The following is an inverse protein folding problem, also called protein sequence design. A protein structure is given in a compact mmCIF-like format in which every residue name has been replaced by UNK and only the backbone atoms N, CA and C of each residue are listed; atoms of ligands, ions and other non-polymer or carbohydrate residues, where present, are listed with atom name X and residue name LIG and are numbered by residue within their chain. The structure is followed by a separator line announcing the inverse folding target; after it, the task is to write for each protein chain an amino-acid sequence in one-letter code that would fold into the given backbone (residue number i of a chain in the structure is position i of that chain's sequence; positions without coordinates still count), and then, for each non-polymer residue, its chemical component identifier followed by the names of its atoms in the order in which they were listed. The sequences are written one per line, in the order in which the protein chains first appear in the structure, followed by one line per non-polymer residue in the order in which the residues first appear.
data_IF_567474278331
#
_entry.id   IF_567474278331
#
_cell.length_a   1.000
_cell.length_b   1.000
_cell.length_c   1.000
_cell.angle_alpha   90.00
_cell.angle_beta   90.00
_cell.angle_gamma   90.00
#
_symmetry.space_group_name_H-M   'P 1'
#
loop_
_entity.id
_entity.type
_entity.pdbx_description
1 polymer ?
#
# COMPACT_ATOMS: atom_id res chain seq x y z
N UNK A 1 -9.70 -20.23 -17.81
CA UNK A 1 -10.32 -19.07 -17.65
C UNK A 1 -9.29 -18.01 -16.94
N UNK A 2 -8.57 -16.80 -17.24
CA UNK A 2 -7.50 -16.27 -16.07
C UNK A 2 -8.60 -15.29 -15.91
N UNK A 3 -8.13 -15.07 -14.34
CA UNK A 3 -8.86 -13.85 -13.68
C UNK A 3 -7.59 -13.03 -13.13
N UNK A 4 -7.82 -11.72 -12.89
CA UNK A 4 -6.88 -11.02 -12.06
C UNK A 4 -7.80 -9.94 -11.36
N UNK A 5 -6.90 -10.47 -9.93
CA UNK A 5 -7.05 -9.38 -8.94
C UNK A 5 -6.04 -8.86 -8.39
N UNK A 6 -5.87 -7.11 -8.34
CA UNK A 6 -4.89 -6.29 -8.06
C UNK A 6 -5.36 -6.25 -6.53
N UNK A 7 -4.48 -5.90 -5.34
CA UNK A 7 -4.65 -5.23 -4.35
C UNK A 7 -3.39 -4.89 -3.82
N UNK A 8 -3.59 -3.65 -2.87
CA UNK A 8 -1.95 -3.27 -2.60
C UNK A 8 -2.33 -2.65 -0.97
N UNK A 9 -1.30 -3.92 -0.38
CA UNK A 9 -1.30 -3.65 1.02
C UNK A 9 -0.66 -1.99 1.83
N UNK A 10 -1.07 -1.05 3.02
CA UNK A 10 -0.53 -0.07 3.24
C UNK A 10 0.91 -0.27 3.72
N UNK A 11 1.74 0.46 3.33
CA UNK A 11 3.13 0.25 3.88
C UNK A 11 3.11 0.76 5.46
N UNK A 12 4.52 0.03 6.63
CA UNK A 12 3.98 -0.21 7.95
C UNK A 12 4.09 1.52 8.22
N UNK A 13 4.38 2.39 7.56
CA UNK A 13 3.92 4.09 8.37
C UNK A 13 2.62 4.35 8.12
N UNK A 14 2.20 3.80 7.07
CA UNK A 14 0.73 4.16 7.40
C UNK A 14 -0.33 3.25 8.49
N UNK A 15 0.45 2.09 8.42
CA UNK A 15 -0.50 1.02 9.76
C UNK A 15 -0.24 1.66 10.99
N UNK A 16 1.08 1.76 11.34
CA UNK A 16 1.45 2.40 12.48
C UNK A 16 1.36 4.29 12.92
N UNK A 17 0.35 4.69 12.06
CA UNK A 17 -0.29 6.04 12.05
C UNK A 17 -1.14 5.91 13.20
N UNK A 18 -1.13 6.93 14.30
CA UNK A 18 -1.41 7.20 15.63
C UNK A 18 -2.54 8.43 15.39
N UNK A 19 -3.71 8.65 16.42
CA UNK A 19 -4.24 10.15 16.87
C UNK A 19 -2.72 10.39 18.15
N UNK A 20 -2.13 11.61 18.22
CA UNK A 20 -1.73 11.99 18.97
C UNK A 20 -2.27 13.09 20.25
N UNK A 21 -3.39 13.02 20.05
CA UNK A 21 -4.42 13.70 21.07
C UNK A 21 -4.46 12.69 22.02
N UNK A 22 -4.94 11.17 21.38
CA UNK A 22 -5.40 10.16 22.64
C UNK A 22 -4.48 10.12 23.53
N UNK A 23 -4.69 9.48 24.88
CA UNK A 23 -3.96 9.62 26.06
C UNK A 23 -2.84 8.79 25.98
N UNK A 24 -2.52 7.73 25.18
CA UNK A 24 -1.64 6.58 25.17
C UNK A 24 -0.60 7.33 24.23
N UNK A 25 -0.36 7.82 23.81
CA UNK A 25 0.46 8.89 22.58
C UNK A 25 1.09 10.27 22.55
N UNK A 26 2.56 10.04 23.10
CA UNK A 26 3.09 11.40 23.00
C UNK A 26 4.63 11.52 22.23
N UNK A 27 4.95 12.68 22.73
CA UNK A 27 6.32 12.89 21.78
C UNK A 27 7.86 11.38 21.90
N UNK A 28 7.62 10.99 23.13
CA UNK A 28 8.44 9.82 23.65
C UNK A 28 8.05 8.19 22.54
N UNK A 29 7.27 7.82 22.44
CA UNK A 29 6.51 7.21 22.43
C UNK A 29 6.05 6.80 20.76
N UNK A 30 6.22 8.23 19.95
CA UNK A 30 6.00 8.26 18.32
C UNK A 30 6.99 8.82 18.00
N UNK A 31 7.30 8.94 15.94
CA UNK A 31 8.02 9.14 15.66
C UNK A 31 7.38 10.25 14.51
N UNK A 32 7.77 11.15 13.92
CA UNK A 32 6.89 11.88 12.85
C UNK A 32 8.18 12.06 11.26
N UNK A 33 6.82 11.50 10.34
CA UNK A 33 7.04 12.42 9.34
C UNK A 33 6.40 13.36 8.80
N UNK A 34 6.75 14.42 7.53
CA UNK A 34 6.48 15.65 6.61
C UNK A 34 6.52 15.56 5.68
N UNK A 35 4.45 15.69 5.82
CA UNK A 35 3.86 16.14 4.53
C UNK A 35 3.18 17.34 4.11
N UNK A 36 3.31 17.64 2.88
CA UNK A 36 2.78 19.10 2.92
C UNK A 36 3.28 20.20 3.74
N UNK A 37 4.24 20.09 4.74
CA UNK A 37 4.46 20.72 5.99
C UNK A 37 3.69 20.77 7.02
N UNK A 38 3.09 19.59 7.28
CA UNK A 38 2.27 18.69 8.73
C UNK A 38 3.31 17.92 8.89
N UNK A 39 3.24 17.88 10.29
CA UNK A 39 3.55 16.37 11.14
C UNK A 39 2.89 15.43 11.20
N UNK A 40 2.95 14.41 10.68
CA UNK A 40 1.90 12.85 11.16
C UNK A 40 2.91 12.41 11.68
N UNK A 41 2.12 11.55 13.08
CA UNK A 41 2.77 10.91 13.67
C UNK A 41 2.13 9.48 13.65
N UNK A 42 3.55 8.89 14.25
CA UNK A 42 3.32 7.23 13.92
C UNK A 42 4.10 6.73 15.63
N UNK A 43 3.30 5.37 15.57
CA UNK A 43 3.95 4.57 16.90
C UNK A 43 5.43 4.55 16.14
N UNK A 44 6.37 4.85 17.51
CA UNK A 44 7.69 4.49 17.59
C UNK A 44 8.33 3.32 17.25
N UNK A 45 7.14 2.09 17.95
CA UNK A 45 7.88 1.00 18.02
C UNK A 45 6.73 0.04 17.09
N UNK A 46 6.81 -0.75 16.63
CA UNK A 46 6.02 -1.77 15.62
C UNK A 46 6.65 -2.70 16.05
N UNK A 47 5.57 -3.98 15.78
CA UNK A 47 5.84 -5.28 15.52
C UNK A 47 5.74 -6.16 14.27
N UNK A 48 6.28 -6.47 13.50
CA UNK A 48 5.91 -7.60 12.52
C UNK A 48 6.17 -9.32 12.96
N UNK A 49 5.37 -9.89 12.77
CA UNK A 49 5.73 -11.53 12.21
C UNK A 49 6.61 -11.56 13.64
N UNK A 50 6.29 -11.28 14.87
CA UNK A 50 7.14 -11.10 16.40
C UNK A 50 8.22 -10.77 16.43
N UNK A 51 8.87 -9.57 15.24
CA UNK A 51 10.26 -8.99 15.68
C UNK A 51 9.49 -7.58 15.44
N UNK A 52 10.66 -6.85 16.33
CA UNK A 52 10.37 -5.31 17.21
C UNK A 52 10.94 -4.65 16.08
N UNK A 53 10.31 -3.57 15.44
CA UNK A 53 11.12 -2.22 15.19
C UNK A 53 10.69 -1.27 15.11
N UNK A 54 11.64 -0.03 15.30
CA UNK A 54 11.79 1.14 15.58
C UNK A 54 11.60 2.12 14.58
N UNK A 55 10.98 2.93 14.54
CA UNK A 55 10.95 4.53 13.36
C UNK A 55 12.06 5.07 14.00
N UNK A 56 12.47 5.40 13.19
CA UNK A 56 13.49 6.77 12.59
C UNK A 56 13.61 7.27 11.33
N UNK A 57 13.21 8.27 11.94
CA UNK A 57 12.62 9.79 10.93
C UNK A 57 14.05 10.18 9.92
N UNK A 58 14.36 9.85 8.90
CA UNK A 58 15.09 9.88 7.71
C UNK A 58 14.76 10.78 6.77
N UNK A 59 14.99 12.54 6.42
CA UNK A 59 14.83 13.93 5.83
C UNK A 59 12.96 13.54 6.71
N UNK A 60 11.98 13.50 5.47
CA UNK A 60 10.81 14.00 5.75
C UNK A 60 10.03 12.92 5.60
N UNK A 61 10.57 11.60 5.95
CA UNK A 61 9.92 10.18 5.36
C UNK A 61 10.52 9.28 7.40
N UNK A 62 9.71 8.26 7.48
CA UNK A 62 10.20 7.11 8.43
C UNK A 62 10.75 5.83 7.58
N UNK A 63 11.41 5.09 8.26
CA UNK A 63 11.41 4.03 7.93
C UNK A 63 11.58 3.14 9.51
N UNK A 64 11.41 1.76 9.55
CA UNK A 64 11.19 0.63 10.35
C UNK A 64 12.52 0.29 10.34
N UNK A 65 13.70 0.28 10.82
CA UNK A 65 14.70 -1.04 11.58
C UNK A 65 14.35 -1.71 12.68
N UNK A 66 15.19 -2.91 12.55
CA UNK A 66 15.10 -3.91 13.94
C UNK A 66 15.61 -3.42 15.39
N UNK A 67 14.70 -2.96 16.22
CA UNK A 67 14.95 -3.00 17.41
C UNK A 67 16.80 -3.55 18.30
N UNK A 68 17.24 -3.76 18.82
CA UNK A 68 18.49 -3.63 19.97
C UNK A 68 17.74 -4.13 21.28
N UNK A 69 18.20 -4.93 21.94
CA UNK A 69 17.92 -4.97 23.02
C UNK A 69 17.32 -3.85 24.06
N UNK A 70 18.29 -2.90 24.03
CA UNK A 70 17.42 -1.52 24.44
C UNK A 70 16.19 -0.79 23.66
N UNK A 71 15.80 -0.82 22.69
CA UNK A 71 15.10 -0.57 22.01
C UNK A 71 15.93 0.79 21.34
N UNK A 72 16.44 0.80 20.92
CA UNK A 72 17.31 1.53 19.70
C UNK A 72 17.36 0.58 18.62
N UNK A 73 17.36 1.80 17.33
CA UNK A 73 17.71 1.50 15.65
C UNK A 73 19.15 0.76 15.47
N UNK A 74 18.80 -1.23 15.02
CA UNK A 74 20.28 -1.64 15.11
C UNK A 74 20.34 -2.00 13.71
N UNK A 75 20.20 -0.68 12.89
CA UNK A 75 20.31 -0.73 11.44
C UNK A 75 20.50 -2.15 10.29
N UNK A 76 20.09 -3.52 11.51
CA UNK A 76 20.47 -4.80 10.73
C UNK A 76 19.37 -5.22 9.98
N UNK A 77 18.52 -4.67 9.90
CA UNK A 77 17.26 -4.57 8.76
C UNK A 77 16.78 -3.91 8.51
N UNK A 78 15.72 -3.64 7.56
CA UNK A 78 15.26 -2.36 7.09
C UNK A 78 13.21 -3.12 6.78
N UNK A 79 12.67 -2.71 7.45
CA UNK A 79 10.98 -3.32 7.27
C UNK A 79 10.35 -3.11 6.13
N UNK A 80 10.58 -2.29 5.07
CA UNK A 80 10.61 -1.90 4.18
C UNK A 80 10.88 -2.77 2.83
N UNK A 81 12.42 -2.62 3.08
CA UNK A 81 13.62 -3.58 2.12
C UNK A 81 13.19 -5.00 2.38
N UNK A 82 12.63 -5.23 3.36
CA UNK A 82 12.32 -6.79 3.73
C UNK A 82 10.73 -6.94 3.39
N UNK A 83 9.65 -6.47 3.19
CA UNK A 83 8.73 -6.52 2.68
C UNK A 83 8.74 -6.47 1.09
N UNK A 84 9.57 -5.61 0.16
CA UNK A 84 9.61 -5.15 -0.83
C UNK A 84 11.13 -6.09 -1.96
N UNK A 85 11.65 -6.64 -0.85
CA UNK A 85 12.49 -7.97 -1.31
C UNK A 85 12.08 -8.81 -2.60
N UNK A 86 11.19 -9.24 -2.89
CA UNK A 86 10.47 -10.32 -3.61
C UNK A 86 9.28 -10.61 -3.51
N UNK A 87 8.52 -10.86 -4.60
CA UNK A 87 7.15 -11.30 -4.12
C UNK A 87 6.70 -12.16 -3.67
N UNK A 88 7.06 -13.29 -3.35
CA UNK A 88 6.92 -13.86 -1.65
C UNK A 88 6.83 -13.46 -0.44
N UNK A 89 8.07 -12.11 -0.20
CA UNK A 89 7.76 -11.28 0.91
C UNK A 89 6.50 -10.48 0.91
N UNK A 90 6.26 -9.39 -0.51
CA UNK A 90 5.22 -9.03 -0.20
C UNK A 90 3.89 -9.50 -0.04
N UNK A 91 3.85 -10.91 -0.63
CA UNK A 91 2.78 -11.89 -0.63
C UNK A 91 2.16 -12.22 1.09
N UNK A 92 3.29 -12.45 1.78
CA UNK A 92 3.74 -12.84 3.08
C UNK A 92 2.97 -11.26 3.85
N UNK A 93 3.82 -10.78 3.58
CA UNK A 93 3.13 -8.90 4.22
C UNK A 93 2.01 -9.05 4.07
N UNK A 94 1.14 -8.90 2.89
CA UNK A 94 -0.34 -8.88 2.65
C UNK A 94 -1.04 -9.70 3.76
N UNK A 95 -0.59 -10.82 3.64
CA UNK A 95 -1.51 -12.17 4.50
C UNK A 95 -1.12 -11.63 5.79
N UNK A 96 0.12 -11.59 6.26
CA UNK A 96 0.52 -11.35 7.83
C UNK A 96 -0.45 -10.23 8.76
N UNK A 97 -0.63 -8.96 7.46
CA UNK A 97 -1.15 -7.94 8.26
C UNK A 97 -2.82 -8.47 8.06
N UNK A 98 -2.89 -9.12 7.60
CA UNK A 98 -4.85 -9.80 7.57
C UNK A 98 -4.86 -10.49 8.83
N UNK A 99 -4.14 -11.07 9.07
CA UNK A 99 -4.15 -12.36 10.40
C UNK A 99 -3.19 -11.70 11.55
N UNK A 100 -3.29 -10.14 11.87
CA UNK A 100 -2.93 -9.45 13.07
C UNK A 100 -1.29 -9.54 13.29
N UNK A 101 -0.57 -9.98 12.49
CA UNK A 101 0.61 -9.92 12.11
C UNK A 101 1.58 -8.74 12.10
N UNK A 102 0.62 -7.40 12.70
CA UNK A 102 0.88 -6.13 12.39
C UNK A 102 0.40 -5.27 13.49
N UNK A 103 1.22 -5.27 14.25
CA UNK A 103 1.04 -4.35 15.64
C UNK A 103 1.88 -3.16 16.57
N UNK A 104 1.84 -2.17 16.95
CA UNK A 104 2.01 -0.94 18.01
C UNK A 104 2.17 -1.04 19.43
N UNK A 105 3.27 -0.39 19.87
CA UNK A 105 3.54 -0.01 20.96
C UNK A 105 3.70 0.96 21.77
N UNK A 106 2.95 1.36 22.91
CA UNK A 106 3.37 2.46 23.45
C UNK A 106 5.30 2.58 24.59
N UNK A 107 5.39 1.30 24.47
CA UNK A 107 6.50 1.01 25.42
C UNK A 107 7.15 0.18 24.79
N UNK A 108 8.78 0.06 24.49
CA UNK A 108 9.47 -1.02 23.93
C UNK A 108 9.42 -2.07 24.84
N UNK A 109 9.00 -3.11 24.24
CA UNK A 109 9.23 -4.48 24.99
C UNK A 109 7.61 -4.43 25.74
N UNK A 110 6.67 -3.22 25.72
CA UNK A 110 5.41 -3.52 26.17
C UNK A 110 4.50 -4.06 25.21
N UNK A 111 2.87 -4.45 25.64
CA UNK A 111 1.67 -4.58 25.00
C UNK A 111 1.91 -4.49 23.73
N UNK A 112 1.83 -5.50 22.88
CA UNK A 112 1.79 -5.27 21.09
C UNK A 112 0.10 -5.49 20.70
N UNK A 113 -0.16 -4.20 20.64
CA UNK A 113 -1.47 -3.59 20.13
C UNK A 113 -1.71 -3.90 18.84
N UNK A 114 -2.58 -5.30 18.29
CA UNK A 114 -2.60 -5.36 16.90
C UNK A 114 -3.56 -4.22 16.08
N UNK A 115 -2.95 -3.85 15.28
CA UNK A 115 -3.69 -2.70 13.77
C UNK A 115 -4.62 -3.75 13.16
N UNK A 116 -5.86 -3.19 13.33
CA UNK A 116 -6.63 -4.27 12.72
C UNK A 116 -7.45 -2.91 11.93
N UNK A 117 -7.31 -1.70 11.78
CA UNK A 117 -7.42 -1.00 10.53
C UNK A 117 -6.87 0.51 10.41
N UNK A 118 -6.74 1.08 9.41
CA UNK A 118 -5.80 2.47 9.03
C UNK A 118 -7.04 3.88 9.10
N UNK A 119 -6.58 4.86 9.40
CA UNK A 119 -7.31 6.26 8.88
C UNK A 119 -8.33 6.10 7.49
N UNK A 120 -7.41 5.27 6.76
CA UNK A 120 -8.30 4.91 5.44
C UNK A 120 -9.75 3.31 5.63
N UNK A 121 -9.69 2.89 6.97
CA UNK A 121 -10.81 2.28 7.19
C UNK A 121 -10.26 0.80 6.94
N UNK A 122 -9.23 0.29 6.30
CA UNK A 122 -9.03 -0.71 5.92
C UNK A 122 -7.00 -1.46 6.22
N UNK A 123 -6.87 -2.47 5.90
CA UNK A 123 -5.24 -2.24 5.90
C UNK A 123 -4.55 -2.57 5.01
N UNK A 124 -5.63 -2.57 3.66
CA UNK A 124 -5.78 -3.21 2.22
C UNK A 124 -5.96 -1.89 1.56
N UNK A 125 -5.76 -1.24 0.14
CA UNK A 125 -6.27 -0.43 -0.46
C UNK A 125 -7.62 -0.88 -0.84
N UNK A 126 -7.77 -2.16 -1.19
CA UNK A 126 -8.75 -2.57 -1.75
C UNK A 126 -10.58 -2.65 -0.11
N UNK A 127 -11.37 -2.04 -0.39
CA UNK A 127 -12.49 -1.92 0.16
C UNK A 127 -12.40 -0.73 1.10
N UNK A 128 -11.32 0.04 1.42
CA UNK A 128 -10.66 1.05 1.93
C UNK A 128 -11.38 2.45 1.39
N UNK A 129 -11.67 3.94 2.23
CA UNK A 129 -11.86 5.05 1.65
C UNK A 129 -10.73 5.54 1.29
N UNK A 130 -9.24 4.95 0.94
CA UNK A 130 -7.89 5.21 -0.12
C UNK A 130 -8.40 5.78 -1.40
N UNK A 131 -8.23 6.91 -1.73
CA UNK A 131 -8.91 7.70 -2.94
C UNK A 131 -9.86 7.48 -3.30
N UNK A 132 -10.69 7.70 -2.28
CA UNK A 132 -12.21 7.80 -2.50
C UNK A 132 -12.89 9.06 -3.20
N UNK A 133 -11.95 9.54 -4.07
CA UNK A 133 -12.09 10.60 -4.45
C UNK A 133 -12.22 10.34 -6.50
N UNK A 134 -12.83 11.36 -6.56
CA UNK A 134 -13.24 11.10 -8.42
C UNK A 134 -14.72 10.35 -8.60
N UNK A 135 -14.69 10.01 -9.97
CA UNK A 135 -15.89 9.46 -10.17
C UNK A 135 -15.94 7.57 -10.23
N UNK A 136 -14.83 7.25 -9.59
CA UNK A 136 -14.47 5.43 -9.44
C UNK A 136 -13.77 5.74 -8.19
N UNK A 137 -13.09 6.26 -7.86
CA UNK A 137 -11.39 5.96 -6.42
C UNK A 137 -11.00 4.86 -7.27
N UNK A 138 -10.05 4.75 -5.88
CA UNK A 138 -9.06 3.37 -6.16
C UNK A 138 -9.69 2.28 -6.65
N UNK A 139 -10.94 2.07 -5.98
CA UNK A 139 -11.44 0.09 -6.19
C UNK A 139 -11.95 0.19 -7.46
N UNK A 140 -12.61 1.08 -8.21
CA UNK A 140 -13.35 1.13 -9.01
C UNK A 140 -12.67 1.20 -10.09
N UNK A 141 -11.43 2.11 -10.07
CA UNK A 141 -10.34 2.09 -11.05
C UNK A 141 -9.66 0.56 -11.51
N UNK A 142 -9.28 0.00 -10.52
CA UNK A 142 -8.46 -1.30 -10.33
C UNK A 142 -9.67 -2.26 -10.70
N UNK A 143 -10.84 -2.19 -10.47
CA UNK A 143 -12.02 -3.06 -10.85
C UNK A 143 -12.39 -3.24 -12.34
N UNK A 144 -12.25 -1.69 -13.07
CA UNK A 144 -11.58 -1.23 -14.43
C UNK A 144 -10.93 -2.16 -15.13
N UNK A 145 -9.71 -2.14 -14.65
CA UNK A 145 -8.50 -3.00 -15.30
C UNK A 145 -9.03 -4.51 -15.40
N UNK A 146 -9.08 -4.87 -14.15
CA UNK A 146 -9.39 -6.09 -13.64
C UNK A 146 -10.72 -6.73 -15.17
N UNK A 147 -11.93 -5.84 -15.10
CA UNK A 147 -12.74 -6.54 -15.82
C UNK A 147 -12.05 -6.27 -17.15
N UNK A 148 -11.41 -5.30 -18.02
CA UNK A 148 -10.39 -5.06 -19.14
C UNK A 148 -9.95 -6.05 -19.60
N UNK A 149 -8.91 -6.68 -18.68
CA UNK A 149 -7.98 -7.80 -18.54
C UNK A 149 -9.03 -9.46 -19.06
N UNK A 150 -10.13 -9.15 -18.05
CA UNK A 150 -10.58 -10.55 -18.13
C UNK A 150 -11.56 -10.45 -19.64
N UNK A 151 -11.80 -9.70 -20.21
CA UNK A 151 -12.77 -9.31 -21.41
C UNK A 151 -11.63 -9.12 -22.65
N UNK A 152 -10.35 -8.60 -22.97
CA UNK A 152 -9.47 -8.58 -24.13
C UNK A 152 -8.46 -9.05 -23.54
N UNK A 153 -8.03 -9.81 -22.62
CA UNK A 153 -7.05 -10.13 -22.87
C UNK A 153 -5.80 -9.42 -21.66
N UNK A 154 -4.57 -9.85 -21.47
CA UNK A 154 -3.38 -9.04 -20.83
C UNK A 154 -2.18 -8.70 -21.38
N UNK A 155 -2.25 -9.35 -22.71
CA UNK A 155 -0.30 -8.88 -23.43
C UNK A 155 -0.94 -8.04 -24.03
N UNK A 156 -0.64 -6.43 -23.85
CA UNK A 156 -0.41 -5.35 -24.29
C UNK A 156 0.83 -4.60 -24.45
N UNK A 157 1.48 -3.54 -25.50
CA UNK A 157 2.53 -2.89 -25.38
C UNK A 157 1.77 -1.51 -24.99
N UNK A 158 3.28 -1.44 -23.65
CA UNK A 158 2.79 0.17 -23.07
C UNK A 158 2.50 1.62 -24.00
N UNK A 159 3.08 1.37 -25.17
CA UNK A 159 2.71 2.29 -26.80
C UNK A 159 0.75 1.83 -27.17
N UNK A 160 0.64 0.80 -26.81
CA UNK A 160 -0.96 0.86 -27.66
C UNK A 160 -1.80 1.50 -26.52
N UNK A 161 -1.48 1.87 -25.05
CA UNK A 161 -2.43 2.79 -23.90
C UNK A 161 -2.09 3.89 -23.98
N UNK A 162 -3.31 4.52 -24.01
CA UNK A 162 -3.63 6.13 -23.97
C UNK A 162 -4.48 6.29 -23.69
N UNK A 163 -4.49 7.78 -22.73
CA UNK A 163 -5.54 8.40 -22.15
C UNK A 163 -6.45 8.97 -23.06
N UNK A 164 -7.74 8.99 -22.88
CA UNK A 164 -8.72 10.17 -23.93
C UNK A 164 -8.56 11.64 -23.46
N UNK A 165 -8.21 12.18 -24.69
CA UNK A 165 -7.52 13.79 -24.97
C UNK A 165 -8.64 14.63 -24.20
N UNK A 166 -9.83 14.34 -24.72
CA UNK A 166 -11.27 15.03 -24.20
C UNK A 166 -12.47 13.70 -23.27
N UNK A 167 -13.01 14.53 -22.64
CA UNK A 167 -13.68 14.36 -21.44
C UNK A 167 -15.06 13.53 -22.50
N UNK A 168 -15.82 12.25 -21.71
CA UNK A 168 -16.88 11.75 -22.97
C UNK A 168 -18.14 12.41 -22.11
N UNK A 169 -19.16 11.74 -22.47
CA UNK A 169 -21.03 11.89 -21.84
C UNK A 169 -20.97 12.19 -20.39
N UNK A 170 -19.94 11.21 -19.75
CA UNK A 170 -19.61 11.22 -17.98
C UNK A 170 -19.35 12.31 -17.51
N UNK A 171 -18.09 13.29 -18.31
CA UNK A 171 -17.21 13.77 -18.07
C UNK A 171 -15.97 13.23 -17.76
N UNK A 172 -15.63 12.21 -18.21
CA UNK A 172 -14.29 11.17 -17.93
C UNK A 172 -13.56 10.79 -18.79
N UNK A 173 -11.87 10.83 -18.47
CA UNK A 173 -11.20 10.53 -19.37
C UNK A 173 -10.45 9.15 -19.10
N UNK A 174 -11.11 8.65 -20.10
CA UNK A 174 -10.96 6.47 -19.68
C UNK A 174 -9.94 6.70 -20.33
N UNK A 175 -9.12 5.63 -20.09
CA UNK A 175 -7.79 5.03 -20.88
C UNK A 175 -8.52 3.73 -21.61
N UNK A 176 -7.66 3.87 -22.91
CA UNK A 176 -7.65 2.93 -23.94
C UNK A 176 -7.01 2.38 -24.21
N UNK A 177 -6.91 0.82 -24.21
CA UNK A 177 -5.80 0.12 -24.65
C UNK A 177 -5.91 -0.79 -25.89
N UNK A 178 -5.10 -0.50 -27.18
CA UNK A 178 -5.17 -0.59 -28.32
C UNK A 178 -6.44 0.31 -28.66
N UNK A 179 -7.68 -0.80 -29.34
CA UNK A 179 -8.89 -0.16 -29.88
C UNK A 179 -10.06 -0.36 -29.12
N UNK A 180 -9.96 -0.47 -27.58
CA UNK A 180 -10.85 -1.30 -26.37
C UNK A 180 -10.63 -0.07 -25.19
N UNK A 181 -12.20 0.23 -25.25
CA UNK A 181 -11.78 1.73 -23.57
C UNK A 181 -11.91 0.72 -22.39
N UNK A 182 -11.37 1.15 -21.53
CA UNK A 182 -10.92 0.06 -20.45
C UNK A 182 -11.89 0.31 -19.00
N UNK A 183 -12.67 1.96 -19.02
CA UNK A 183 -13.42 2.08 -17.21
C UNK A 183 -12.61 2.40 -16.95
N UNK A 184 -11.12 2.62 -17.05
CA UNK A 184 -10.19 3.40 -16.09
C UNK A 184 -9.80 4.98 -16.52
N UNK A 185 -9.82 5.44 -15.09
CA UNK A 185 -9.27 6.95 -15.43
C UNK A 185 -8.36 7.78 -14.39
N UNK A 186 -7.61 6.66 -13.49
CA UNK A 186 -6.43 6.97 -12.63
C UNK A 186 -5.07 7.68 -13.76
N UNK A 187 -4.13 8.22 -12.69
CA UNK A 187 -3.23 8.52 -13.76
C UNK A 187 -2.23 7.69 -13.70
N UNK A 188 -2.56 6.30 -12.82
CA UNK A 188 -1.51 5.90 -12.91
C UNK A 188 -1.97 4.31 -13.34
N UNK A 189 -2.64 4.13 -14.07
CA UNK A 189 -3.21 3.30 -15.04
C UNK A 189 -2.02 2.09 -15.69
N UNK A 190 -1.05 2.72 -16.23
CA UNK A 190 -0.23 2.10 -17.17
C UNK A 190 0.49 0.71 -15.98
N UNK A 191 1.03 1.75 -14.88
CA UNK A 191 1.41 0.82 -13.65
C UNK A 191 1.07 -0.02 -13.25
N UNK A 192 -0.37 -0.14 -12.97
CA UNK A 192 -1.12 -0.85 -12.36
C UNK A 192 -1.39 -2.71 -13.26
N UNK A 193 -1.80 -1.71 -14.86
CA UNK A 193 -1.66 -2.48 -16.03
C UNK A 193 -0.70 -3.31 -15.93
N UNK A 194 0.64 -2.63 -16.16
CA UNK A 194 1.95 -3.29 -16.38
C UNK A 194 2.35 -4.40 -15.40
N UNK A 195 2.06 -4.15 -14.07
CA UNK A 195 1.92 -5.21 -12.98
C UNK A 195 1.04 -6.24 -12.53
N UNK A 196 -0.06 -6.14 -13.75
CA UNK A 196 -1.28 -7.21 -13.58
C UNK A 196 -0.25 -8.15 -15.16
N UNK A 197 -0.04 -7.24 -16.03
CA UNK A 197 0.53 -8.31 -17.24
C UNK A 197 1.49 -8.94 -16.86
N UNK A 198 2.61 -8.24 -15.63
CA UNK A 198 3.82 -9.12 -14.88
C UNK A 198 3.51 -10.14 -14.50
N UNK A 199 2.52 -10.03 -13.45
CA UNK A 199 2.22 -11.17 -12.62
C UNK A 199 1.71 -12.55 -13.39
N UNK A 200 0.87 -12.40 -14.66
CA UNK A 200 0.04 -13.22 -15.42
C UNK A 200 1.35 -13.77 -16.28
N UNK A 201 2.04 -13.00 -16.67
CA UNK A 201 3.71 -13.81 -17.14
C UNK A 201 4.28 -14.68 -17.00
N UNK A 202 4.27 -14.46 -15.28
CA UNK A 202 4.64 -15.32 -14.45
C UNK A 202 4.31 -16.75 -14.20
N UNK A 203 2.47 -16.25 -14.14
CA UNK A 203 1.71 -17.42 -14.15
C UNK A 203 1.72 -18.50 -15.13
N UNK A 204 1.92 -18.15 -16.07
CA UNK A 204 2.41 -18.88 -17.65
C UNK A 204 3.78 -19.25 -17.72
N UNK A 205 4.40 -19.19 -17.01
CA UNK A 205 5.87 -19.74 -16.78
C UNK A 205 6.17 -20.80 -15.69
N UNK A 206 5.20 -20.87 -14.82
CA UNK A 206 5.03 -21.78 -14.04
C UNK A 206 4.14 -23.25 -14.46
#
# INVERSE_FOLDING_TARGET
EVSVELDEAFLPHTLAAVDIDAAEWNEDNTVYYVTRGNQNRVARWVQYNGTTYVGTTVGNSVTYVTADSDGNPSGNQDLELLIIHGQDSMANYVASIQDGGFGVMTEFGGTVEPVTTTGSGQLTKRGSNYWAFGALGWQGNIEAIEEFIDENGWNFRIADMSRAAEEDADGLRRWSVADAVTGATLSDFKDYFINAQMALAQLERN
#
